data_IF_403881719153
#
_entry.id   IF_403881719153
#
_cell.length_a   1.000
_cell.length_b   1.000
_cell.length_c   1.000
_cell.angle_alpha   90.00
_cell.angle_beta   90.00
_cell.angle_gamma   90.00
#
_symmetry.space_group_name_H-M   'P 1'
#
loop_
_entity.id
_entity.type
_entity.pdbx_description
1 polymer ?
#
# COMPACT_ATOMS: atom_id res chain seq x y z
N UNK A 1 26.93 -2.57 -12.86
CA UNK A 1 26.54 -4.51 -12.74
C UNK A 1 26.47 -5.36 -11.53
N UNK A 2 26.11 -6.57 -11.46
CA UNK A 2 26.00 -6.80 -10.09
C UNK A 2 26.95 -7.74 -9.32
N UNK A 3 27.71 -7.52 -8.75
CA UNK A 3 28.30 -8.24 -7.99
C UNK A 3 28.31 -9.56 -7.26
N UNK A 4 27.07 -10.08 -7.32
CA UNK A 4 26.38 -10.96 -6.08
C UNK A 4 25.95 -10.58 -4.82
N UNK A 5 26.11 -9.52 -4.27
CA UNK A 5 25.40 -8.77 -3.16
C UNK A 5 24.96 -7.33 -3.55
N UNK A 6 25.76 -6.37 -4.59
CA UNK A 6 24.92 -5.17 -4.75
C UNK A 6 25.44 -4.73 -5.84
N UNK A 7 24.95 -3.90 -6.79
CA UNK A 7 25.37 -2.94 -7.90
C UNK A 7 26.68 -2.10 -7.49
N UNK A 8 27.33 -2.30 -8.49
CA UNK A 8 28.57 -1.42 -8.55
C UNK A 8 28.69 -0.79 -10.28
N UNK A 9 29.78 0.15 -10.20
CA UNK A 9 29.97 0.46 -11.28
C UNK A 9 30.75 -0.14 -12.10
N UNK A 10 30.36 0.09 -13.74
CA UNK A 10 30.96 -1.15 -14.56
C UNK A 10 32.54 -1.17 -14.66
N UNK A 11 32.68 0.14 -14.27
CA UNK A 11 34.60 0.91 -14.88
C UNK A 11 35.45 0.75 -13.78
N UNK A 12 35.07 0.87 -12.88
CA UNK A 12 35.38 1.40 -11.78
C UNK A 12 35.52 0.05 -10.33
N UNK A 13 34.35 -0.63 -10.71
CA UNK A 13 33.97 -1.78 -9.81
C UNK A 13 33.84 -1.27 -8.55
N UNK A 14 33.36 -0.14 -7.94
CA UNK A 14 32.77 0.28 -7.16
C UNK A 14 31.63 0.62 -6.89
N UNK A 15 31.38 0.33 -5.09
CA UNK A 15 29.72 0.13 -4.90
C UNK A 15 28.89 0.95 -5.42
N UNK A 16 27.32 0.96 -5.82
CA UNK A 16 27.17 2.23 -6.11
C UNK A 16 26.13 3.02 -4.48
N UNK A 17 26.34 4.26 -4.57
CA UNK A 17 25.88 4.42 -3.49
C UNK A 17 24.54 4.19 -3.09
N UNK A 18 23.61 3.75 -1.90
CA UNK A 18 22.50 3.58 -1.64
C UNK A 18 21.71 4.51 -1.56
N UNK A 19 20.05 4.26 -1.75
CA UNK A 19 19.20 5.55 -2.50
C UNK A 19 19.07 6.16 -1.06
N UNK A 20 19.07 5.70 0.06
CA UNK A 20 18.95 6.24 1.57
C UNK A 20 20.01 7.46 1.55
N UNK A 21 21.62 7.24 1.57
CA UNK A 21 22.94 8.10 1.12
C UNK A 21 22.76 8.72 0.39
N UNK A 22 21.93 8.49 -0.61
CA UNK A 22 21.92 9.49 -1.95
C UNK A 22 21.09 10.31 -1.67
N UNK A 23 19.78 10.45 -0.99
CA UNK A 23 19.17 11.72 -0.57
C UNK A 23 19.37 12.19 0.58
N UNK A 24 20.05 11.74 1.83
CA UNK A 24 20.51 12.55 2.25
C UNK A 24 21.94 13.52 2.16
N UNK A 25 22.42 13.16 1.03
CA UNK A 25 23.65 14.19 0.34
C UNK A 25 23.01 15.22 -0.79
N UNK A 26 21.66 15.24 -0.83
CA UNK A 26 21.00 16.67 -1.75
C UNK A 26 20.64 17.47 -0.79
N UNK A 27 21.51 18.16 -1.05
CA UNK A 27 21.65 19.56 -0.15
C UNK A 27 20.70 20.74 -0.45
N UNK A 28 20.58 20.52 -1.82
CA UNK A 28 19.58 21.58 -2.67
C UNK A 28 18.60 21.01 -4.07
N UNK A 29 17.78 20.82 -3.88
CA UNK A 29 17.15 20.08 -4.74
C UNK A 29 16.75 21.31 -6.68
N UNK A 30 17.03 20.25 -7.27
CA UNK A 30 17.39 21.14 -8.85
C UNK A 30 16.32 21.38 -9.88
N UNK A 31 14.94 21.52 -8.74
CA UNK A 31 13.51 21.85 -9.70
C UNK A 31 12.71 22.18 -8.35
N UNK A 32 12.20 23.38 -8.08
CA UNK A 32 11.61 23.70 -7.04
C UNK A 32 9.70 23.86 -7.74
N UNK A 33 8.90 23.25 -7.55
CA UNK A 33 7.53 23.65 -8.24
C UNK A 33 6.31 23.73 -7.17
N UNK A 34 6.40 25.22 -7.21
CA UNK A 34 4.95 25.90 -6.38
C UNK A 34 3.33 25.59 -7.31
N UNK A 35 2.82 24.67 -6.53
CA UNK A 35 1.14 24.12 -6.92
C UNK A 35 0.25 25.29 -6.12
N UNK A 36 -0.27 26.28 -6.81
CA UNK A 36 -0.84 27.44 -5.99
C UNK A 36 -1.51 27.08 -4.91
N UNK A 37 -2.35 27.49 -4.45
CA UNK A 37 -3.23 27.60 -2.82
C UNK A 37 -4.05 26.29 -2.96
N UNK A 38 -3.69 24.99 -3.31
CA UNK A 38 -4.37 23.71 -3.44
C UNK A 38 -4.83 23.58 -1.48
N UNK A 39 -5.50 24.26 -0.97
CA UNK A 39 -6.21 24.17 0.02
C UNK A 39 -7.52 25.23 0.47
N UNK A 40 -8.94 24.46 0.33
CA UNK A 40 -9.81 24.93 0.81
C UNK A 40 -10.27 23.73 1.32
N UNK A 41 -10.01 23.11 2.74
CA UNK A 41 -10.14 22.00 3.63
C UNK A 41 -11.20 22.45 4.65
N UNK A 42 -12.58 21.60 3.92
CA UNK A 42 -13.66 21.93 4.75
C UNK A 42 -13.64 20.45 6.09
N UNK A 43 -13.29 20.64 6.79
CA UNK A 43 -13.29 19.50 8.25
C UNK A 43 -14.81 19.11 8.08
N UNK A 44 -14.75 18.22 7.72
CA UNK A 44 -16.66 17.77 7.71
C UNK A 44 -16.53 16.25 9.23
N UNK A 45 -17.41 16.65 10.30
CA UNK A 45 -17.32 15.96 11.48
C UNK A 45 -18.03 14.41 10.85
N UNK A 46 -17.85 13.33 11.30
CA UNK A 46 -18.16 11.81 10.86
C UNK A 46 -20.00 11.64 11.38
N UNK A 47 -19.96 11.41 10.50
CA UNK A 47 -21.73 10.53 10.50
C UNK A 47 -22.70 11.58 10.80
N UNK A 48 -22.76 12.83 10.34
CA UNK A 48 -23.56 13.69 10.01
C UNK A 48 -24.18 13.04 8.67
N UNK A 49 -25.77 13.69 8.69
CA UNK A 49 -25.95 13.59 7.14
C UNK A 49 -25.45 14.14 6.35
N UNK A 50 -24.47 15.89 6.68
CA UNK A 50 -23.85 16.42 5.66
C UNK A 50 -22.55 15.69 5.58
N UNK A 51 -21.97 15.04 6.19
CA UNK A 51 -20.83 13.82 5.76
C UNK A 51 -21.17 13.30 4.90
N UNK A 52 -22.17 12.55 4.66
CA UNK A 52 -22.74 11.59 4.18
C UNK A 52 -22.78 12.03 2.59
N UNK A 53 -23.07 13.35 2.32
CA UNK A 53 -23.24 14.26 1.14
C UNK A 53 -22.40 14.51 1.14
N UNK A 54 -21.22 14.70 1.64
CA UNK A 54 -20.06 14.98 1.24
C UNK A 54 -18.99 14.21 0.31
N UNK A 55 -19.31 12.95 1.27
CA UNK A 55 -19.30 11.73 0.57
C UNK A 55 -19.47 11.05 -0.91
N UNK A 56 -21.07 11.06 -1.23
CA UNK A 56 -21.45 11.09 -1.97
C UNK A 56 -20.80 11.78 -3.30
N UNK A 57 -20.92 13.45 -3.06
CA UNK A 57 -20.16 14.10 -3.91
C UNK A 57 -18.95 14.08 -4.02
N UNK A 58 -17.63 13.70 -3.24
CA UNK A 58 -16.55 13.41 -3.57
C UNK A 58 -16.36 11.64 -4.68
N UNK A 59 -16.99 10.94 -4.04
CA UNK A 59 -17.09 9.96 -4.69
C UNK A 59 -17.66 9.86 -6.47
N UNK A 60 -18.90 10.52 -6.27
CA UNK A 60 -19.64 11.31 -7.76
C UNK A 60 -17.70 12.12 -8.67
N UNK A 61 -17.13 12.61 -8.12
CA UNK A 61 -16.19 13.22 -8.67
C UNK A 61 -15.18 12.44 -9.04
N UNK A 62 -14.57 11.86 -8.08
CA UNK A 62 -13.67 11.00 -8.26
C UNK A 62 -14.11 10.06 -9.67
N UNK A 63 -14.84 9.53 -9.22
CA UNK A 63 -15.45 8.15 -10.46
C UNK A 63 -16.07 9.02 -11.78
N UNK A 64 -16.36 9.97 -11.73
CA UNK A 64 -15.73 10.62 -13.35
C UNK A 64 -14.32 11.67 -13.59
N UNK A 65 -13.80 11.83 -12.80
CA UNK A 65 -11.94 11.90 -12.88
C UNK A 65 -11.84 10.39 -13.05
N UNK A 66 -11.88 9.16 -12.82
CA UNK A 66 -11.42 8.35 -12.89
C UNK A 66 -11.58 7.46 -14.19
N UNK A 67 -12.70 7.69 -14.62
CA UNK A 67 -13.55 7.15 -15.91
C UNK A 67 -13.23 8.15 -16.97
N UNK A 68 -12.32 8.81 -17.48
CA UNK A 68 -11.60 9.57 -18.39
C UNK A 68 -10.46 9.42 -18.92
N UNK A 69 -10.58 8.79 -20.24
CA UNK A 69 -9.09 8.09 -20.51
C UNK A 69 -8.62 9.51 -21.72
N UNK A 70 -7.99 10.00 -21.25
CA UNK A 70 -7.01 11.36 -22.76
C UNK A 70 -6.80 10.55 -23.85
N UNK A 71 -7.63 10.34 -25.08
CA UNK A 71 -6.71 9.68 -26.10
C UNK A 71 -6.28 10.97 -26.83
N UNK A 72 -5.02 10.50 -28.11
CA UNK A 72 -4.35 11.65 -28.11
C UNK A 72 -5.30 11.97 -29.91
N UNK A 73 -6.29 12.68 -30.12
CA UNK A 73 -7.09 12.90 -31.05
C UNK A 73 -6.59 13.72 -32.59
N UNK A 74 -5.19 14.53 -32.13
CA UNK A 74 -4.27 15.39 -32.90
C UNK A 74 -2.72 14.85 -32.90
N UNK A 75 -1.71 15.01 -34.40
CA UNK A 75 -0.58 14.96 -34.06
C UNK A 75 0.06 15.69 -33.27
N UNK A 76 -0.28 16.54 -32.42
CA UNK A 76 0.45 17.76 -31.74
C UNK A 76 0.30 16.95 -30.32
N UNK A 77 -0.89 16.17 -29.77
CA UNK A 77 -1.47 15.73 -28.58
C UNK A 77 -0.18 14.19 -28.87
N UNK A 78 -0.25 13.27 -29.83
CA UNK A 78 0.34 11.93 -29.83
C UNK A 78 1.67 12.11 -29.81
N UNK A 79 2.35 13.78 -30.28
CA UNK A 79 4.32 13.78 -30.13
C UNK A 79 4.44 14.65 -28.46
N UNK A 80 3.22 15.15 -27.59
CA UNK A 80 3.62 15.44 -26.42
C UNK A 80 3.88 14.06 -25.54
N UNK A 81 2.91 13.24 -26.10
CA UNK A 81 2.43 11.34 -25.60
C UNK A 81 3.77 11.19 -25.77
N UNK A 82 4.31 11.04 -26.10
CA UNK A 82 5.59 10.39 -26.91
C UNK A 82 6.63 11.14 -25.96
N UNK A 83 7.11 12.57 -26.19
CA UNK A 83 8.29 13.13 -25.39
C UNK A 83 7.42 13.17 -23.87
N UNK A 84 6.66 12.61 -23.17
CA UNK A 84 6.40 12.67 -21.84
C UNK A 84 6.57 11.40 -21.59
N UNK A 85 6.62 9.76 -22.11
CA UNK A 85 6.93 8.77 -22.12
C UNK A 85 8.68 8.60 -21.87
N UNK A 86 9.13 9.55 -23.04
CA UNK A 86 10.92 9.44 -22.84
C UNK A 86 10.98 9.78 -22.14
N UNK A 87 10.50 11.01 -21.52
CA UNK A 87 10.65 11.55 -20.28
C UNK A 87 10.74 10.64 -18.85
N UNK A 88 9.17 9.96 -18.67
CA UNK A 88 9.12 9.25 -18.10
C UNK A 88 9.55 8.19 -17.81
N UNK A 89 9.91 7.56 -19.30
CA UNK A 89 10.90 6.10 -18.88
C UNK A 89 12.31 6.07 -18.14
N UNK A 90 13.23 7.35 -18.00
CA UNK A 90 14.12 7.49 -17.21
C UNK A 90 14.23 8.35 -16.30
N UNK A 91 12.92 9.05 -15.93
CA UNK A 91 12.64 9.10 -14.27
C UNK A 91 12.36 8.51 -13.45
N UNK A 92 13.25 8.09 -12.29
CA UNK A 92 12.74 7.12 -11.20
C UNK A 92 11.37 7.51 -10.54
N UNK A 93 10.58 6.14 -10.66
CA UNK A 93 9.04 6.92 -10.71
C UNK A 93 9.14 6.44 -8.80
N UNK A 94 10.01 5.80 -7.83
CA UNK A 94 9.82 5.26 -6.19
C UNK A 94 11.27 5.07 -6.10
N UNK A 95 11.49 5.15 -4.99
CA UNK A 95 12.99 4.59 -3.97
C UNK A 95 13.02 3.27 -4.48
N UNK A 96 11.86 2.23 -4.88
CA UNK A 96 12.42 0.59 -5.42
C UNK A 96 12.51 0.81 -7.34
N UNK A 97 13.02 2.20 -8.11
CA UNK A 97 12.89 2.01 -9.12
C UNK A 97 14.40 1.74 -9.67
N UNK A 98 14.21 0.86 -10.45
CA UNK A 98 15.24 0.24 -10.96
C UNK A 98 16.28 1.35 -12.39
N UNK A 99 15.76 2.22 -12.74
CA UNK A 99 15.71 3.58 -13.07
C UNK A 99 16.86 4.14 -12.48
N UNK A 100 17.45 4.20 -11.43
CA UNK A 100 17.93 4.60 -10.39
C UNK A 100 19.75 4.14 -10.67
N UNK A 101 19.50 3.20 -11.67
CA UNK A 101 20.71 2.30 -11.83
C UNK A 101 21.33 3.26 -12.82
N UNK A 102 20.72 3.97 -13.95
CA UNK A 102 20.99 5.02 -14.37
C UNK A 102 22.04 5.57 -14.07
N UNK A 103 21.54 6.39 -12.87
CA UNK A 103 21.95 7.44 -12.38
C UNK A 103 23.11 6.85 -11.01
N UNK A 104 23.64 6.15 -10.56
CA UNK A 104 24.82 5.59 -10.03
C UNK A 104 24.49 5.36 -9.23
N UNK A 105 22.80 4.99 -8.48
CA UNK A 105 22.27 5.02 -7.06
C UNK A 105 21.50 3.77 -7.23
N UNK A 106 21.56 3.03 -6.14
CA UNK A 106 21.11 1.80 -5.97
C UNK A 106 20.27 1.74 -5.13
N UNK A 107 19.05 1.23 -5.89
CA UNK A 107 17.37 1.41 -5.32
C UNK A 107 17.30 0.43 -4.37
N UNK A 108 16.26 0.96 -3.33
CA UNK A 108 15.82 0.38 -2.29
C UNK A 108 15.67 -1.37 -2.85
N UNK A 109 15.71 -2.11 -1.91
CA UNK A 109 15.65 -3.94 -2.20
C UNK A 109 15.73 -4.27 -3.54
N UNK A 110 17.02 -3.88 -3.63
CA UNK A 110 17.68 -4.41 -5.34
C UNK A 110 18.02 -5.88 -4.57
N UNK A 111 17.83 -6.76 -6.34
CA UNK A 111 18.20 -8.14 -6.18
C UNK A 111 19.15 -8.61 -7.33
N UNK A 112 19.70 -9.20 -7.48
CA UNK A 112 20.07 -10.18 -8.66
C UNK A 112 19.34 -10.14 -10.04
N UNK A 113 18.21 -9.77 -9.93
CA UNK A 113 16.71 -9.91 -10.79
C UNK A 113 16.72 -8.27 -11.31
N UNK A 114 17.08 -7.28 -10.81
CA UNK A 114 16.81 -5.79 -10.95
C UNK A 114 17.79 -5.78 -12.18
N UNK A 115 17.10 -5.10 -13.14
CA UNK A 115 17.79 -4.55 -14.38
C UNK A 115 18.15 -2.98 -14.52
N UNK A 116 18.94 -2.36 -14.66
CA UNK A 116 18.98 -1.05 -15.07
C UNK A 116 18.08 -0.52 -16.03
N UNK A 117 17.62 0.54 -15.92
CA UNK A 117 16.36 1.38 -16.70
C UNK A 117 15.88 0.38 -16.67
N UNK A 118 14.99 -0.52 -16.51
CA UNK A 118 14.12 -1.98 -16.58
C UNK A 118 12.98 -1.54 -15.59
N UNK A 119 12.22 -0.95 -15.00
CA UNK A 119 10.99 -0.99 -14.41
C UNK A 119 10.13 -1.29 -14.79
N UNK A 120 9.69 -2.07 -13.52
CA UNK A 120 7.88 -2.77 -13.88
C UNK A 120 6.70 -1.98 -13.85
N UNK A 121 7.16 -1.06 -13.17
CA UNK A 121 5.87 -0.13 -12.07
C UNK A 121 5.40 0.36 -13.27
N UNK A 122 3.73 1.03 -13.10
CA UNK A 122 2.62 1.26 -14.62
C UNK A 122 3.26 2.83 -14.47
N UNK A 123 4.08 3.43 -13.47
CA UNK A 123 4.26 4.91 -14.34
C UNK A 123 5.66 4.74 -15.39
N UNK A 124 6.56 3.95 -15.93
CA UNK A 124 6.52 3.93 -17.53
C UNK A 124 6.24 3.30 -18.21
N UNK A 125 4.65 2.79 -18.43
CA UNK A 125 4.16 2.66 -18.84
C UNK A 125 3.42 3.44 -19.73
N UNK A 126 3.20 3.51 -21.21
CA UNK A 126 2.66 4.21 -22.01
C UNK A 126 1.25 4.40 -22.06
N UNK A 127 0.68 3.32 -21.65
CA UNK A 127 -1.10 2.99 -21.60
C UNK A 127 -1.63 3.82 -20.14
N UNK A 128 -0.15 3.99 -19.02
CA UNK A 128 -0.39 4.66 -17.72
C UNK A 128 0.26 5.83 -17.64
N UNK A 129 0.46 6.49 -19.04
CA UNK A 129 1.26 8.21 -18.79
C UNK A 129 0.34 9.21 -18.25
N UNK A 130 0.91 9.98 -17.57
CA UNK A 130 0.67 11.12 -16.55
C UNK A 130 -0.36 10.54 -15.39
N UNK A 131 0.10 9.05 -15.24
CA UNK A 131 -0.76 8.31 -13.76
C UNK A 131 0.22 8.16 -12.81
N UNK A 132 1.12 8.69 -12.18
CA UNK A 132 2.21 8.45 -11.14
C UNK A 132 1.08 7.87 -10.12
N UNK A 133 0.84 6.42 -10.14
CA UNK A 133 0.42 5.58 -8.94
C UNK A 133 -1.12 6.60 -8.67
N UNK A 134 -1.73 6.27 -7.23
CA UNK A 134 -2.83 6.22 -7.17
C UNK A 134 -3.08 7.71 -6.75
N UNK A 135 -4.32 7.88 -7.24
CA UNK A 135 -5.21 9.39 -7.70
C UNK A 135 -5.37 9.73 -6.27
N UNK A 136 -5.63 8.67 -5.43
CA UNK A 136 -6.07 9.39 -3.97
C UNK A 136 -4.79 8.57 -3.22
N UNK A 137 -4.00 10.09 -2.28
CA UNK A 137 -3.19 9.21 -0.94
C UNK A 137 -3.55 8.33 -0.42
N UNK A 138 -2.72 7.07 -0.31
CA UNK A 138 -2.87 6.04 0.18
C UNK A 138 -3.00 6.39 2.08
N UNK A 139 -3.92 5.46 2.55
CA UNK A 139 -4.40 6.06 3.76
C UNK A 139 -2.85 5.89 4.80
N UNK A 140 -1.59 5.60 4.47
CA UNK A 140 -0.69 5.02 5.18
C UNK A 140 -0.42 6.76 5.04
N UNK A 141 0.14 7.51 4.26
CA UNK A 141 0.30 9.04 3.82
C UNK A 141 -0.51 9.94 4.64
N UNK A 142 -1.69 9.26 4.96
CA UNK A 142 -2.20 10.22 5.65
C UNK A 142 -2.90 10.42 7.34
N UNK A 143 -2.66 9.04 7.04
CA UNK A 143 -2.68 8.30 8.62
C UNK A 143 -1.20 8.00 9.17
N UNK A 144 -0.18 7.84 8.58
CA UNK A 144 1.39 7.03 9.14
C UNK A 144 1.24 6.15 9.33
N UNK A 145 0.02 5.11 9.29
CA UNK A 145 0.04 3.68 9.37
C UNK A 145 -0.03 2.71 7.89
N UNK A 146 0.44 1.68 8.64
CA UNK A 146 1.18 0.51 7.36
C UNK A 146 -0.03 -0.43 7.36
N UNK A 147 -0.53 -1.24 6.35
CA UNK A 147 -1.86 -2.26 6.27
C UNK A 147 -1.25 -3.40 7.06
N UNK A 148 -0.07 -3.50 7.99
CA UNK A 148 0.40 -4.29 9.37
C UNK A 148 -0.76 -3.39 10.57
N UNK A 149 -0.43 -2.12 10.20
CA UNK A 149 -0.73 -1.48 12.01
C UNK A 149 -2.26 -1.16 12.05
N UNK A 150 -2.71 -0.89 10.53
CA UNK A 150 -4.38 -1.46 10.65
C UNK A 150 -4.86 -2.85 10.70
N UNK A 151 -3.99 -3.61 10.36
CA UNK A 151 -4.52 -5.14 10.72
C UNK A 151 -4.59 -5.22 12.54
N UNK A 152 -3.62 -4.53 13.37
CA UNK A 152 -2.75 -4.82 14.17
C UNK A 152 -4.38 -4.03 15.17
N UNK A 153 -4.30 -2.69 14.42
CA UNK A 153 -5.60 -2.22 15.31
C UNK A 153 -7.23 -2.85 15.60
N UNK A 154 -7.59 -3.29 13.77
CA UNK A 154 -8.95 -3.76 13.74
C UNK A 154 -8.61 -5.20 15.17
N UNK A 155 -7.41 -5.68 15.19
CA UNK A 155 -7.30 -7.39 16.14
C UNK A 155 -7.49 -6.87 17.74
N UNK A 156 -6.50 -5.54 18.21
CA UNK A 156 -7.24 -4.97 18.99
C UNK A 156 -7.88 -4.49 19.73
N UNK A 157 -9.06 -3.84 18.65
CA UNK A 157 -10.28 -3.52 18.61
C UNK A 157 -11.81 -5.01 18.73
N UNK A 158 -11.18 -5.74 17.90
CA UNK A 158 -11.39 -7.37 18.28
C UNK A 158 -12.24 -7.88 19.63
N UNK A 159 -10.55 -7.73 19.96
CA UNK A 159 -10.16 -8.42 21.38
C UNK A 159 -10.61 -7.71 22.21
N UNK A 160 -10.60 -6.35 22.13
CA UNK A 160 -11.11 -5.50 23.40
C UNK A 160 -12.67 -5.89 23.23
N UNK A 161 -13.82 -5.83 21.88
CA UNK A 161 -14.79 -5.95 22.04
C UNK A 161 -15.37 -7.20 22.57
N UNK A 162 -14.49 -8.54 22.25
CA UNK A 162 -14.58 -10.05 23.22
C UNK A 162 -14.46 -9.46 24.37
N UNK A 163 -13.67 -8.89 24.75
CA UNK A 163 -13.32 -8.93 26.04
C UNK A 163 -14.02 -8.26 27.24
N UNK A 164 -14.75 -7.40 26.49
CA UNK A 164 -15.74 -6.45 27.05
C UNK A 164 -17.06 -7.44 27.60
N UNK A 165 -17.56 -8.57 26.77
CA UNK A 165 -18.84 -9.37 27.16
C UNK A 165 -18.03 -10.84 27.38
N UNK A 166 -16.60 -10.54 27.92
CA UNK A 166 -16.23 -11.89 28.65
C UNK A 166 -15.55 -12.94 27.93
N UNK A 167 -15.64 -12.31 26.41
CA UNK A 167 -14.61 -13.44 25.83
C UNK A 167 -13.04 -13.48 25.77
N UNK A 168 -12.72 -13.83 26.44
CA UNK A 168 -11.05 -14.11 26.37
C UNK A 168 -10.63 -14.74 25.38
N UNK A 169 -9.67 -14.33 24.10
CA UNK A 169 -9.04 -15.23 23.82
C UNK A 169 -7.46 -15.26 24.25
N UNK A 170 -6.93 -16.81 24.54
CA UNK A 170 -5.89 -16.95 24.95
C UNK A 170 -4.99 -16.86 23.55
N UNK A 171 -3.80 -15.84 23.80
CA UNK A 171 -3.07 -15.81 22.99
C UNK A 171 -1.76 -16.70 22.99
N UNK A 172 -1.77 -17.78 22.04
CA UNK A 172 -0.33 -19.10 22.39
C UNK A 172 1.01 -18.00 22.26
N UNK A 173 1.55 -18.31 23.57
CA UNK A 173 3.09 -17.57 23.57
C UNK A 173 3.89 -18.62 22.66
N UNK A 174 4.73 -18.18 21.52
CA UNK A 174 5.29 -18.58 20.48
C UNK A 174 6.47 -19.10 20.81
N UNK A 175 7.26 -18.57 21.98
CA UNK A 175 8.28 -19.04 22.69
C UNK A 175 7.96 -20.29 23.02
N UNK A 176 7.14 -21.33 23.35
CA UNK A 176 6.95 -21.97 24.06
C UNK A 176 6.64 -23.29 22.79
N UNK A 177 6.69 -22.81 22.01
CA UNK A 177 6.15 -23.59 20.71
C UNK A 177 7.51 -24.07 19.59
N UNK A 178 8.01 -25.13 19.41
CA UNK A 178 8.88 -25.32 18.39
C UNK A 178 8.36 -25.19 16.72
N UNK A 179 8.74 -24.76 15.87
CA UNK A 179 7.73 -24.86 14.19
C UNK A 179 8.51 -25.56 13.35
N UNK A 180 8.23 -26.95 12.96
CA UNK A 180 8.79 -27.79 11.91
C UNK A 180 8.03 -27.48 10.71
N UNK A 181 8.67 -27.65 9.28
CA UNK A 181 7.97 -27.71 8.20
C UNK A 181 7.63 -29.33 8.13
N UNK A 182 6.06 -29.69 7.96
CA UNK A 182 5.73 -30.32 7.97
C UNK A 182 6.47 -30.84 6.30
N UNK A 183 6.22 -32.64 6.19
CA UNK A 183 6.94 -33.37 4.96
C UNK A 183 5.24 -33.91 4.18
N UNK A 184 5.35 -33.86 2.61
CA UNK A 184 5.15 -34.49 2.13
C UNK A 184 4.64 -36.15 3.00
N UNK A 185 2.95 -36.16 3.54
CA UNK A 185 2.91 -37.92 4.04
C UNK A 185 3.02 -37.69 6.00
N UNK A 186 3.16 -36.71 6.27
CA UNK A 186 3.36 -36.39 7.71
C UNK A 186 1.84 -37.47 8.10
N UNK A 187 2.13 -38.30 9.00
CA UNK A 187 0.81 -38.89 9.51
C UNK A 187 0.54 -38.36 10.59
N UNK A 188 1.30 -37.28 11.25
CA UNK A 188 0.33 -36.15 12.02
C UNK A 188 -0.13 -34.86 11.74
N UNK A 189 0.01 -34.56 10.70
CA UNK A 189 -1.11 -34.17 9.54
C UNK A 189 -2.50 -34.12 9.27
N UNK A 190 -3.44 -33.63 10.21
CA UNK A 190 -4.81 -34.25 9.51
C UNK A 190 -5.10 -33.47 8.07
N UNK A 191 -5.44 -34.77 7.50
CA UNK A 191 -6.45 -34.56 6.12
C UNK A 191 -6.51 -33.12 5.35
N UNK A 192 -6.29 -32.43 4.42
CA UNK A 192 -6.93 -31.36 4.36
C UNK A 192 -8.15 -31.24 4.30
N UNK A 193 -9.04 -32.16 3.98
CA UNK A 193 -10.66 -31.72 3.83
C UNK A 193 -11.14 -31.72 5.91
N UNK A 194 -10.60 -31.96 6.56
CA UNK A 194 -10.33 -32.00 8.04
C UNK A 194 -9.89 -30.41 8.11
N UNK A 195 -8.54 -30.19 7.90
CA UNK A 195 -7.99 -28.68 7.92
C UNK A 195 -8.76 -27.41 7.92
N UNK A 196 -9.64 -27.69 6.40
CA UNK A 196 -10.41 -26.91 6.02
C UNK A 196 -11.41 -26.71 6.72
N UNK A 197 -12.32 -27.82 7.12
CA UNK A 197 -13.45 -27.80 8.44
C UNK A 197 -13.19 -27.05 8.99
N UNK A 198 -12.41 -27.73 9.97
CA UNK A 198 -11.56 -27.13 10.99
C UNK A 198 -11.36 -25.13 10.71
N UNK A 199 -10.93 -24.88 9.94
CA UNK A 199 -10.60 -23.57 9.36
C UNK A 199 -12.47 -22.82 9.32
N UNK A 200 -13.32 -23.67 8.80
CA UNK A 200 -14.64 -23.34 8.15
C UNK A 200 -15.04 -23.21 9.89
N UNK A 201 -15.25 -23.79 10.88
CA UNK A 201 -16.03 -24.12 12.23
C UNK A 201 -15.20 -23.02 12.88
N UNK A 202 -13.99 -22.89 12.78
CA UNK A 202 -13.28 -21.74 13.66
C UNK A 202 -13.97 -20.81 13.15
N UNK A 203 -13.93 -20.10 11.54
CA UNK A 203 -14.49 -18.61 11.05
C UNK A 203 -16.22 -18.44 11.36
N UNK A 204 -16.77 -19.47 11.77
CA UNK A 204 -18.01 -19.41 12.14
C UNK A 204 -18.31 -19.03 13.43
N UNK A 205 -17.64 -19.83 14.25
CA UNK A 205 -17.21 -19.32 15.70
C UNK A 205 -17.06 -17.74 15.79
N UNK A 206 -15.90 -17.78 15.52
CA UNK A 206 -15.06 -16.51 15.85
C UNK A 206 -16.52 -15.07 15.10
N UNK A 207 -16.87 -15.63 14.12
CA UNK A 207 -18.12 -14.74 13.74
C UNK A 207 -19.02 -14.58 14.77
N UNK A 208 -20.01 -15.13 15.22
CA UNK A 208 -21.26 -15.38 16.22
C UNK A 208 -20.56 -15.21 17.60
N UNK A 209 -19.20 -15.34 17.59
CA UNK A 209 -18.46 -14.30 18.97
C UNK A 209 -18.48 -13.17 18.97
N UNK A 210 -18.15 -12.45 17.51
CA UNK A 210 -18.09 -11.38 17.31
C UNK A 210 -19.41 -10.46 16.98
N UNK A 211 -20.04 -11.28 16.33
CA UNK A 211 -21.97 -10.69 16.28
C UNK A 211 -22.73 -10.88 17.54
N UNK A 212 -22.42 -11.27 18.99
CA UNK A 212 -22.52 -11.56 20.13
C UNK A 212 -21.98 -9.94 20.76
N UNK A 213 -20.78 -10.00 20.96
CA UNK A 213 -20.33 -8.50 21.17
C UNK A 213 -20.83 -7.78 20.42
N UNK A 214 -21.30 -7.48 19.41
CA UNK A 214 -21.78 -6.43 18.63
C UNK A 214 -23.12 -5.59 18.79
N UNK A 215 -23.85 -6.93 19.22
CA UNK A 215 -25.19 -6.88 20.07
C UNK A 215 -25.09 -6.43 21.21
N UNK A 216 -24.08 -6.82 22.04
CA UNK A 216 -24.40 -6.76 23.49
C UNK A 216 -23.56 -5.42 23.61
N UNK A 217 -22.90 -4.33 22.36
CA UNK A 217 -22.38 -3.31 22.28
C UNK A 217 -23.64 -2.32 22.66
N UNK A 218 -25.04 -3.09 22.03
CA UNK A 218 -25.88 -2.52 21.10
C UNK A 218 -25.82 -1.59 19.85
N UNK A 219 -26.48 -0.80 19.23
CA UNK A 219 -26.13 -0.13 18.06
C UNK A 219 -24.95 0.60 18.30
N UNK A 220 -23.59 0.19 18.11
CA UNK A 220 -22.78 1.10 17.73
C UNK A 220 -22.25 1.56 16.54
N UNK A 221 -24.02 2.52 16.52
CA UNK A 221 -23.59 3.36 15.01
C UNK A 221 -22.28 4.21 15.55
N UNK A 222 -21.46 4.02 14.28
CA UNK A 222 -19.81 5.14 14.32
C UNK A 222 -20.52 6.51 14.52
N UNK A 223 -21.63 6.81 14.93
CA UNK A 223 -22.26 8.22 15.40
C UNK A 223 -23.01 8.27 16.02
N UNK A 224 -23.29 8.41 17.69
CA UNK A 224 -24.55 8.20 18.19
C UNK A 224 -25.21 9.85 17.75
N UNK A 225 -26.53 9.57 17.35
CA UNK A 225 -27.71 10.80 17.11
C UNK A 225 -26.86 11.57 18.53
N UNK A 226 -26.77 13.09 17.93
CA UNK A 226 -27.00 13.85 19.10
C UNK A 226 -28.24 14.42 18.95
N UNK A 227 -28.69 14.66 20.39
CA UNK A 227 -29.94 14.86 20.91
C UNK A 227 -29.77 16.23 20.54
#
# INVERSE_FOLDING_TARGET
>A
MWDGKQFVDPDTRVPLTVWADALEAVEEPAHVSTFGRQVHSKGILGGSEESGRHIGYLTKYLTKSLGEIVEADSDRQRRHHDRLHAELSLTPCSPRCAVWLLYGVQPLGTSSKTSPGHCKARAHRRTTLGLPGRRVLVSRKWSGKTLADHRADRRAFVLQALADIGIEKTVEEPRRLVWHKVQPGDPNVPPRAHLLMHAIAERIRWRAEYDKALLAAGEVSATRSAA
#
